data_IF_454374558012
#
_entry.id   IF_454374558012
#
_cell.length_a   1.000
_cell.length_b   1.000
_cell.length_c   1.000
_cell.angle_alpha   90.00
_cell.angle_beta   90.00
_cell.angle_gamma   90.00
#
_symmetry.space_group_name_H-M   'P 1'
#
loop_
_entity.id
_entity.type
_entity.pdbx_description
1 polymer ?
#
# COMPACT_ATOMS: atom_id res chain seq x y z
N UNK A 1 -13.35 -36.18 1.32
CA UNK A 1 -11.77 -35.65 0.50
C UNK A 1 -11.83 -34.98 -1.24
N UNK A 2 -12.65 -35.85 -1.90
CA UNK A 2 -12.48 -35.21 -3.10
C UNK A 2 -13.31 -33.50 -2.86
N UNK A 3 -14.70 -32.87 -1.74
CA UNK A 3 -14.66 -32.00 -1.54
C UNK A 3 -13.78 -31.40 -0.55
N UNK A 4 -13.44 -31.78 -0.01
CA UNK A 4 -11.98 -31.10 1.06
C UNK A 4 -11.16 -30.57 0.02
N UNK A 5 -10.37 -31.18 -0.92
CA UNK A 5 -9.72 -31.00 -1.63
C UNK A 5 -10.16 -30.19 -2.81
N UNK A 6 -11.25 -30.33 -3.15
CA UNK A 6 -12.28 -28.76 -3.89
C UNK A 6 -11.99 -27.83 -3.13
N UNK A 7 -12.59 -27.58 -1.98
CA UNK A 7 -12.75 -26.17 -1.08
C UNK A 7 -10.93 -26.14 -0.96
N UNK A 8 -9.85 -26.86 -0.84
CA UNK A 8 -8.55 -26.27 -0.49
C UNK A 8 -7.77 -25.91 -1.75
N UNK A 9 -8.75 -26.44 -2.60
CA UNK A 9 -7.60 -26.44 -4.23
C UNK A 9 -8.94 -25.50 -4.72
N UNK A 10 -9.76 -25.16 -4.74
CA UNK A 10 -10.92 -24.87 -5.61
C UNK A 10 -11.27 -23.23 -5.04
N UNK A 11 -10.80 -22.70 -3.93
CA UNK A 11 -11.12 -21.66 -3.44
C UNK A 11 -10.29 -20.34 -4.17
N UNK A 12 -10.60 -18.86 -4.14
CA UNK A 12 -9.99 -17.59 -4.35
C UNK A 12 -8.84 -17.41 -4.55
N UNK A 13 -8.12 -18.65 -4.13
CA UNK A 13 -6.35 -18.91 -4.14
C UNK A 13 -5.50 -19.22 -5.46
N UNK A 14 -6.49 -19.64 -6.24
CA UNK A 14 -5.09 -20.19 -7.58
C UNK A 14 -5.12 -19.01 -8.43
N UNK A 15 -6.35 -18.12 -8.84
CA UNK A 15 -6.34 -16.76 -10.01
C UNK A 15 -4.80 -16.20 -9.87
N UNK A 16 -4.90 -16.18 -7.97
CA UNK A 16 -3.15 -15.18 -7.99
C UNK A 16 -2.67 -15.70 -7.16
N UNK A 17 -2.18 -16.53 -6.27
CA UNK A 17 -1.74 -17.14 -5.54
C UNK A 17 -0.29 -15.97 -5.27
N UNK A 18 0.15 -16.41 -6.37
CA UNK A 18 1.49 -16.04 -6.48
C UNK A 18 1.93 -14.36 -6.05
N UNK A 19 0.41 -14.03 -6.52
CA UNK A 19 0.57 -12.20 -6.14
C UNK A 19 0.53 -12.04 -3.84
N UNK A 20 0.15 -13.54 -3.55
CA UNK A 20 -0.03 -13.48 -1.99
C UNK A 20 1.39 -13.33 -1.42
N UNK A 21 2.44 -13.83 -2.33
CA UNK A 21 4.08 -13.09 -1.23
C UNK A 21 4.34 -11.69 -1.74
N UNK A 22 4.03 -11.03 -2.40
CA UNK A 22 4.54 -9.73 -2.53
C UNK A 22 3.31 -8.79 -1.77
N UNK A 23 2.19 -9.77 -1.83
CA UNK A 23 0.95 -9.00 -0.95
C UNK A 23 1.28 -8.63 0.57
N UNK A 24 1.68 -9.94 0.61
CA UNK A 24 2.03 -9.74 2.43
C UNK A 24 3.23 -8.67 3.03
N UNK A 25 4.27 -8.79 1.53
CA UNK A 25 5.09 -7.34 2.15
C UNK A 25 4.22 -6.31 1.51
N UNK A 26 3.26 -6.13 0.95
CA UNK A 26 2.38 -4.86 0.23
C UNK A 26 1.34 -4.72 1.72
N UNK A 27 1.33 -5.31 2.53
CA UNK A 27 0.58 -5.62 4.09
C UNK A 27 1.29 -4.59 5.12
N UNK A 28 2.39 -5.34 5.02
CA UNK A 28 3.83 -4.88 5.91
C UNK A 28 4.37 -3.50 5.82
N UNK A 29 4.87 -3.22 5.04
CA UNK A 29 5.53 -2.33 4.69
C UNK A 29 4.36 -0.81 4.54
N UNK A 30 3.70 -0.73 3.25
CA UNK A 30 3.05 0.35 3.51
C UNK A 30 1.91 0.52 4.55
N UNK A 31 1.79 -0.52 5.13
CA UNK A 31 0.76 -0.33 6.83
C UNK A 31 2.18 0.58 7.93
N UNK A 32 3.07 -0.43 7.83
CA UNK A 32 4.08 0.21 9.16
C UNK A 32 4.43 1.66 8.31
N UNK A 33 4.93 1.50 7.44
CA UNK A 33 5.22 2.87 7.06
C UNK A 33 4.46 4.64 6.97
N UNK A 34 3.17 4.07 7.60
CA UNK A 34 2.34 5.47 7.97
C UNK A 34 2.82 5.91 9.29
N UNK A 35 3.16 4.62 10.23
CA UNK A 35 3.78 5.37 11.35
C UNK A 35 4.52 6.04 11.34
N UNK A 36 5.28 5.97 10.79
CA UNK A 36 6.76 7.59 10.40
C UNK A 36 6.23 8.91 10.35
N UNK A 37 4.39 9.28 9.38
CA UNK A 37 3.39 10.00 10.47
C UNK A 37 3.66 10.13 11.55
N UNK A 38 3.65 9.37 12.84
CA UNK A 38 2.87 9.73 14.28
C UNK A 38 4.32 9.21 14.93
N UNK A 39 5.22 8.59 14.39
CA UNK A 39 6.58 8.15 15.94
C UNK A 39 7.59 8.42 15.37
N UNK A 40 7.61 8.66 13.53
CA UNK A 40 8.78 9.00 13.24
C UNK A 40 9.48 8.02 12.31
N UNK A 41 10.56 8.44 11.28
CA UNK A 41 11.12 7.37 10.66
C UNK A 41 11.85 5.96 11.74
N UNK A 42 12.75 6.21 12.72
CA UNK A 42 13.25 5.23 13.75
C UNK A 42 12.22 3.85 13.96
N UNK A 43 11.01 4.23 14.69
CA UNK A 43 10.19 3.69 15.50
C UNK A 43 9.39 2.77 14.38
N UNK A 44 8.87 3.71 13.39
CA UNK A 44 8.39 2.98 12.09
C UNK A 44 9.58 1.95 10.93
N UNK A 45 10.72 2.10 11.26
CA UNK A 45 11.69 0.88 11.09
C UNK A 45 12.04 -0.13 11.81
N UNK A 46 12.33 -0.44 12.95
CA UNK A 46 12.26 -0.80 14.15
C UNK A 46 10.83 -1.99 13.90
N UNK A 47 9.80 -1.05 13.93
CA UNK A 47 8.37 -1.91 14.08
C UNK A 47 8.23 -3.00 13.02
N UNK A 48 8.95 -2.47 11.35
CA UNK A 48 9.26 -3.13 10.43
C UNK A 48 9.99 -4.55 10.63
N UNK A 49 11.36 -4.07 11.25
CA UNK A 49 12.07 -4.97 11.47
C UNK A 49 11.62 -6.08 11.99
N UNK A 50 11.02 -6.03 13.38
CA UNK A 50 10.34 -6.63 14.56
C UNK A 50 9.43 -7.58 13.80
N UNK A 51 8.66 -7.15 12.96
CA UNK A 51 7.06 -7.83 12.49
C UNK A 51 7.82 -9.01 11.53
N UNK A 52 8.67 -8.70 10.56
CA UNK A 52 9.33 -9.43 9.41
C UNK A 52 10.46 -10.40 10.47
N UNK A 53 10.76 -10.18 11.34
CA UNK A 53 12.16 -11.05 12.70
C UNK A 53 10.82 -11.60 13.26
N UNK A 54 9.73 -11.66 13.29
CA UNK A 54 8.56 -12.75 13.84
C UNK A 54 8.01 -13.87 12.98
N UNK A 55 7.85 -13.09 11.84
CA UNK A 55 6.96 -13.65 10.77
C UNK A 55 8.47 -15.07 10.00
N UNK A 56 9.74 -14.72 10.26
CA UNK A 56 10.77 -15.11 9.70
C UNK A 56 11.05 -16.63 10.94
N UNK A 57 11.07 -15.92 12.32
CA UNK A 57 10.80 -17.31 13.10
C UNK A 57 9.81 -17.65 13.32
N UNK A 58 8.45 -17.47 13.14
CA UNK A 58 7.45 -17.86 13.10
C UNK A 58 7.60 -19.37 11.90
N UNK A 59 7.94 -18.88 10.60
CA UNK A 59 8.28 -19.60 9.55
C UNK A 59 9.45 -20.93 9.75
N UNK A 60 10.25 -20.34 10.65
CA UNK A 60 11.54 -21.37 10.86
C UNK A 60 10.48 -22.38 11.71
N UNK A 61 10.10 -21.78 12.89
CA UNK A 61 9.12 -22.92 13.81
C UNK A 61 7.99 -23.62 13.44
N UNK A 62 7.79 -23.08 12.55
CA UNK A 62 6.77 -24.38 11.39
C UNK A 62 7.44 -25.41 10.59
N UNK A 63 8.21 -24.39 9.73
CA UNK A 63 9.78 -25.63 8.88
C UNK A 63 10.31 -26.70 9.74
N UNK A 64 10.66 -26.83 10.93
CA UNK A 64 11.49 -27.33 11.90
C UNK A 64 11.30 -28.63 11.91
N UNK A 65 9.66 -28.65 12.83
CA UNK A 65 9.47 -30.32 12.85
C UNK A 65 9.26 -31.08 11.69
N UNK A 66 9.06 -30.54 10.04
CA UNK A 66 8.28 -30.78 9.22
C UNK A 66 9.87 -31.24 8.21
N UNK A 67 10.85 -30.69 8.69
CA UNK A 67 12.28 -31.37 8.34
C UNK A 67 12.52 -32.54 9.21
N UNK A 68 11.70 -33.09 10.00
CA UNK A 68 12.29 -33.88 10.84
C UNK A 68 13.44 -34.17 11.48
N UNK A 69 13.52 -32.70 12.63
CA UNK A 69 14.71 -32.47 13.00
C UNK A 69 16.22 -32.71 12.33
N UNK A 70 16.95 -33.04 11.30
CA UNK A 70 17.95 -33.53 10.32
C UNK A 70 18.94 -32.02 9.79
N UNK A 71 17.72 -30.72 10.14
CA UNK A 71 18.54 -29.68 10.58
C UNK A 71 18.54 -28.68 11.71
N UNK A 72 20.17 -28.02 11.88
CA UNK A 72 19.72 -27.30 12.82
C UNK A 72 18.55 -26.21 12.98
N UNK A 73 18.08 -25.93 13.99
CA UNK A 73 16.95 -24.62 14.06
C UNK A 73 17.66 -23.63 13.07
N UNK A 74 19.20 -23.12 13.63
CA UNK A 74 19.52 -22.07 12.47
C UNK A 74 19.42 -22.09 11.33
N UNK A 75 19.58 -23.04 10.48
CA UNK A 75 19.98 -23.32 9.00
C UNK A 75 18.48 -23.17 8.34
N UNK A 76 17.61 -23.98 9.04
CA UNK A 76 15.98 -23.61 9.08
C UNK A 76 15.73 -22.09 9.27
N UNK A 77 16.29 -21.57 10.12
CA UNK A 77 15.79 -20.12 10.16
C UNK A 77 16.43 -19.21 8.99
N UNK A 78 17.57 -19.82 8.53
CA UNK A 78 18.53 -19.37 7.17
C UNK A 78 17.50 -19.62 5.65
N UNK A 79 17.43 -20.28 5.84
CA UNK A 79 15.94 -20.87 4.92
C UNK A 79 14.49 -20.33 4.67
N UNK A 80 13.98 -19.50 6.15
CA UNK A 80 13.26 -18.62 6.73
C UNK A 80 13.44 -17.19 6.20
N UNK A 81 14.41 -16.68 6.25
CA UNK A 81 14.92 -15.55 6.11
C UNK A 81 15.09 -15.24 4.18
N UNK A 82 15.53 -16.33 3.81
CA UNK A 82 15.59 -16.75 1.99
C UNK A 82 14.31 -16.20 1.79
N UNK A 83 13.15 -17.18 2.00
CA UNK A 83 11.58 -16.84 1.36
C UNK A 83 11.36 -15.41 1.62
N UNK A 84 12.00 -15.18 2.76
CA UNK A 84 11.48 -13.28 3.35
C UNK A 84 12.34 -12.09 2.18
N UNK A 85 13.20 -12.50 1.74
CA UNK A 85 14.15 -11.89 1.11
C UNK A 85 13.22 -12.05 -0.43
N UNK A 86 13.26 -13.57 -0.87
CA UNK A 86 12.50 -13.94 -2.01
C UNK A 86 11.40 -12.70 -1.87
N UNK A 87 10.46 -12.90 -1.33
CA UNK A 87 9.20 -11.84 -0.73
C UNK A 87 9.33 -10.61 -1.27
N UNK A 88 10.35 -9.75 -0.56
CA UNK A 88 10.53 -8.40 -0.63
C UNK A 88 10.73 -8.20 -2.12
N UNK A 89 11.99 -9.11 -2.65
CA UNK A 89 12.27 -8.65 -4.08
C UNK A 89 11.14 -8.83 -5.02
N UNK A 90 10.37 -10.16 -4.98
CA UNK A 90 8.61 -10.02 -5.78
C UNK A 90 8.60 -8.79 -5.69
N UNK A 91 7.94 -8.28 -4.47
CA UNK A 91 7.26 -7.10 -4.27
C UNK A 91 8.04 -5.72 -4.73
N UNK A 92 9.24 -5.76 -4.64
CA UNK A 92 10.09 -4.65 -5.41
C UNK A 92 9.80 -4.34 -6.92
N UNK A 93 10.01 -5.66 -7.20
CA UNK A 93 9.55 -6.13 -8.93
C UNK A 93 8.54 -5.99 -9.75
N UNK A 94 7.44 -5.99 -8.74
CA UNK A 94 5.89 -5.86 -9.04
C UNK A 94 5.91 -3.86 -8.98
N UNK A 95 6.75 -3.72 -8.17
CA UNK A 95 5.75 -1.62 -7.91
C UNK A 95 7.02 -1.15 -9.14
N UNK A 96 8.27 -1.73 -9.44
CA UNK A 96 8.99 -1.65 -10.30
C UNK A 96 8.04 -1.27 -11.76
N UNK A 97 7.79 -2.35 -12.07
CA UNK A 97 7.27 -2.85 -12.78
C UNK A 97 5.75 -2.09 -13.36
N UNK A 98 5.26 -1.92 -12.40
CA UNK A 98 4.02 -0.65 -12.45
C UNK A 98 4.29 0.16 -12.36
N UNK A 99 4.96 0.96 -11.82
CA UNK A 99 5.69 2.46 -12.13
C UNK A 99 6.43 2.86 -13.26
N UNK A 100 6.98 1.86 -14.00
CA UNK A 100 7.24 1.89 -15.24
C UNK A 100 6.75 2.15 -16.31
N UNK A 101 5.32 0.84 -16.67
CA UNK A 101 4.43 0.60 -17.22
C UNK A 101 3.50 1.94 -17.00
N UNK A 102 3.27 2.82 -16.15
CA UNK A 102 2.08 3.44 -15.93
C UNK A 102 2.53 4.95 -16.21
N UNK A 103 3.68 5.40 -16.23
CA UNK A 103 4.63 6.49 -16.18
C UNK A 103 4.47 8.03 -15.70
N UNK A 104 4.14 7.23 -14.32
CA UNK A 104 3.50 8.24 -13.98
C UNK A 104 4.42 10.02 -13.42
N UNK A 105 4.30 11.22 -13.37
CA UNK A 105 4.54 12.21 -13.41
C UNK A 105 5.09 12.43 -12.16
N UNK A 106 3.51 12.90 -11.26
CA UNK A 106 3.59 12.95 -9.91
C UNK A 106 4.20 11.92 -8.66
N UNK A 107 3.03 11.27 -8.73
CA UNK A 107 2.97 9.88 -8.00
C UNK A 107 4.07 9.24 -8.26
N UNK A 108 4.14 7.78 -7.39
CA UNK A 108 4.53 6.06 -7.49
C UNK A 108 3.50 5.41 -6.81
N UNK A 109 2.85 4.41 -7.47
CA UNK A 109 2.76 3.64 -6.59
C UNK A 109 3.37 2.26 -5.77
N UNK A 110 3.04 1.92 -4.81
CA UNK A 110 3.43 0.73 -4.17
C UNK A 110 2.26 -0.17 -3.90
N UNK A 111 2.03 -1.22 -4.50
CA UNK A 111 1.69 -2.46 -4.35
C UNK A 111 1.36 -2.75 -2.85
N UNK A 112 -0.07 -2.59 -2.54
CA UNK A 112 -0.40 -3.08 -1.24
C UNK A 112 -1.65 -3.72 -1.30
N UNK A 113 -2.42 -4.31 0.52
CA UNK A 113 -3.47 -4.75 0.43
C UNK A 113 -4.71 -4.68 1.21
N UNK A 114 -6.08 -4.98 0.88
CA UNK A 114 -7.18 -4.62 1.46
C UNK A 114 -7.07 -3.94 2.94
N UNK A 115 -6.50 -5.41 3.67
CA UNK A 115 -6.10 -5.30 4.97
C UNK A 115 -5.49 -4.36 5.28
N UNK A 116 -4.12 -3.94 4.40
CA UNK A 116 -3.57 -2.77 4.81
C UNK A 116 -4.75 -1.21 4.81
N UNK A 117 -5.42 -1.17 3.59
CA UNK A 117 -6.25 -0.29 3.46
C UNK A 117 -7.08 -0.02 4.61
N UNK A 118 -7.88 -1.25 5.50
CA UNK A 118 -8.76 -0.63 5.87
C UNK A 118 -8.16 -0.60 7.63
N UNK A 119 -6.94 -1.14 7.92
CA UNK A 119 -6.14 -1.04 8.95
C UNK A 119 -6.06 0.30 9.03
N UNK A 120 -5.41 1.25 7.31
CA UNK A 120 -5.23 2.28 7.75
C UNK A 120 -6.85 3.57 8.06
N UNK A 121 -7.43 3.09 7.37
CA UNK A 121 -8.98 3.61 7.78
C UNK A 121 -9.36 3.76 9.15
N UNK A 122 -9.10 2.81 9.87
CA UNK A 122 -9.07 2.60 11.18
C UNK A 122 -8.40 3.34 12.10
N UNK A 123 -7.24 2.94 11.91
CA UNK A 123 -5.54 3.84 12.87
C UNK A 123 -6.09 5.54 12.31
N UNK A 124 -6.14 5.66 10.76
CA UNK A 124 -5.50 7.01 10.67
C UNK A 124 -7.10 7.79 11.02
N UNK A 125 -8.59 7.28 10.43
CA UNK A 125 -9.59 8.04 10.24
C UNK A 125 -10.51 7.23 11.42
N UNK A 126 -10.59 6.28 12.11
CA UNK A 126 -11.52 5.64 13.41
C UNK A 126 -12.59 5.31 12.74
N UNK A 127 -13.07 5.21 11.11
CA UNK A 127 -13.92 4.69 10.33
C UNK A 127 -13.59 3.72 9.17
N UNK A 128 -14.62 2.90 8.83
CA UNK A 128 -14.07 2.25 7.82
C UNK A 128 -14.44 2.51 6.66
N UNK A 129 -14.37 2.82 5.44
CA UNK A 129 -14.00 3.11 4.34
C UNK A 129 -15.08 2.61 3.58
N UNK A 130 -16.07 2.98 3.16
CA UNK A 130 -16.80 2.46 2.20
C UNK A 130 -16.58 2.75 0.68
N UNK A 131 -15.69 1.57 0.00
CA UNK A 131 -16.06 1.63 -1.58
C UNK A 131 -16.16 0.30 -2.00
N UNK A 132 -16.41 0.31 -3.04
CA UNK A 132 -16.93 -0.98 -3.88
C UNK A 132 -15.70 -1.84 -4.01
N UNK A 133 -15.97 -2.77 -3.58
CA UNK A 133 -14.81 -4.02 -4.04
C UNK A 133 -15.60 -5.27 -4.47
N UNK A 134 -14.30 -5.79 -5.59
CA UNK A 134 -14.31 -6.99 -5.75
C UNK A 134 -13.52 -7.80 -5.79
N UNK A 135 -13.85 -9.26 -6.29
CA UNK A 135 -12.44 -10.13 -5.92
C UNK A 135 -11.32 -10.05 -6.28
N UNK A 136 -11.26 -9.31 -7.43
CA UNK A 136 -10.52 -8.66 -8.40
C UNK A 136 -10.36 -7.54 -8.26
N UNK A 137 -10.50 -6.25 -7.35
CA UNK A 137 -9.90 -5.23 -6.58
C UNK A 137 -8.62 -5.09 -6.56
N UNK A 138 -7.56 -4.24 -7.03
CA UNK A 138 -6.07 -4.56 -6.56
C UNK A 138 -6.19 -3.34 -5.72
N UNK A 139 -5.25 -3.20 -4.45
CA UNK A 139 -5.09 -2.03 -3.38
C UNK A 139 -4.03 -1.73 -3.61
N UNK A 140 -3.68 -0.17 -4.29
CA UNK A 140 -2.38 0.45 -4.32
C UNK A 140 -2.03 2.08 -3.45
N UNK A 141 -0.48 1.91 -2.67
CA UNK A 141 -0.43 2.92 -1.77
C UNK A 141 0.31 4.16 -2.38
N UNK A 142 -0.63 5.37 -2.52
CA UNK A 142 -0.22 6.57 -3.14
C UNK A 142 0.85 7.06 -2.50
N UNK A 143 2.23 7.51 -3.21
CA UNK A 143 3.19 8.03 -2.78
C UNK A 143 3.66 9.08 -3.83
N UNK A 144 4.27 10.75 -3.30
CA UNK A 144 4.76 11.79 -4.20
C UNK A 144 5.78 10.94 -4.11
N UNK A 145 6.51 11.33 -5.55
CA UNK A 145 7.78 10.79 -5.53
C UNK A 145 8.54 11.60 -4.97
N UNK A 146 9.82 10.82 -4.23
CA UNK A 146 10.78 11.74 -3.24
C UNK A 146 11.05 12.97 -3.82
N UNK A 147 11.72 13.07 -5.28
CA UNK A 147 12.39 14.22 -5.32
C UNK A 147 11.14 15.47 -5.93
N UNK A 148 9.97 15.01 -5.90
CA UNK A 148 9.13 16.32 -6.45
C UNK A 148 8.52 16.32 -4.83
N UNK A 149 8.17 15.49 -3.78
CA UNK A 149 7.96 16.00 -2.31
C UNK A 149 8.29 17.45 -1.56
N UNK A 150 10.14 17.57 -2.00
CA UNK A 150 10.34 18.72 -1.58
C UNK A 150 10.11 19.82 -2.64
N UNK A 151 10.09 19.71 -3.60
CA UNK A 151 9.89 20.43 -5.28
C UNK A 151 8.76 21.08 -5.18
N UNK A 152 7.29 20.58 -4.63
CA UNK A 152 6.23 21.17 -4.84
C UNK A 152 5.67 22.32 -5.00
N UNK A 153 6.40 23.28 -3.91
CA UNK A 153 6.56 24.66 -3.66
C UNK A 153 7.33 25.41 -4.95
N UNK A 154 7.84 24.67 -6.28
CA UNK A 154 8.66 25.70 -7.21
C UNK A 154 7.77 25.44 -8.70
N UNK A 155 6.14 24.53 -8.18
CA UNK A 155 5.58 24.42 -9.14
C UNK A 155 4.17 24.95 -9.28
N UNK A 156 4.00 25.70 -10.38
CA UNK A 156 2.94 26.22 -10.24
C UNK A 156 1.63 25.24 -10.37
N UNK A 157 0.56 25.80 -10.26
CA UNK A 157 -0.81 24.89 -9.47
C UNK A 157 -1.44 24.54 -11.29
N UNK A 158 -1.02 25.28 -12.20
CA UNK A 158 -1.81 23.93 -13.35
C UNK A 158 -0.92 23.16 -13.82
N UNK A 159 0.90 23.38 -13.56
CA UNK A 159 1.78 22.06 -14.03
C UNK A 159 1.37 20.56 -12.62
N UNK A 160 1.13 20.88 -11.80
CA UNK A 160 0.36 20.12 -10.56
C UNK A 160 -1.13 19.65 -11.04
N UNK A 161 -1.75 20.23 -11.24
CA UNK A 161 -3.12 19.73 -12.53
C UNK A 161 -2.88 19.28 -13.37
N UNK A 162 -2.42 19.51 -14.21
CA UNK A 162 -2.09 18.89 -15.48
C UNK A 162 -1.59 17.57 -14.87
N UNK A 163 -0.45 17.54 -14.59
CA UNK A 163 0.49 15.71 -13.81
C UNK A 163 -0.50 15.02 -13.78
N UNK A 164 -1.54 15.34 -11.99
CA UNK A 164 -2.80 14.74 -11.41
C UNK A 164 -3.52 13.98 -12.41
N UNK A 165 -4.34 15.03 -13.62
CA UNK A 165 -5.44 14.69 -14.92
C UNK A 165 -4.07 13.92 -15.77
N UNK A 166 -2.90 13.74 -16.15
CA UNK A 166 -2.00 13.01 -17.27
C UNK A 166 -2.13 11.59 -16.16
N UNK A 167 -1.81 11.66 -14.42
CA UNK A 167 -1.29 10.44 -14.19
C UNK A 167 -2.37 9.37 -13.59
N UNK A 168 -3.72 10.24 -13.16
CA UNK A 168 -5.58 9.78 -13.34
C UNK A 168 -5.90 9.27 -14.48
N UNK A 169 -5.68 9.14 -15.34
CA UNK A 169 -5.57 8.81 -16.85
C UNK A 169 -4.56 7.48 -16.89
N UNK A 170 -3.41 7.52 -16.27
CA UNK A 170 -2.54 6.70 -16.23
C UNK A 170 -3.13 5.75 -15.71
N UNK A 171 -3.79 5.76 -14.14
CA UNK A 171 -4.39 4.79 -13.88
C UNK A 171 -5.44 4.31 -13.90
N UNK A 172 -6.31 4.82 -14.61
CA UNK A 172 -7.46 4.31 -15.29
C UNK A 172 -6.88 3.03 -16.54
N UNK A 173 -5.79 3.47 -17.67
CA UNK A 173 -5.58 2.43 -18.22
C UNK A 173 -5.19 1.30 -17.73
N UNK A 174 -4.06 1.06 -16.33
CA UNK A 174 -3.52 0.19 -15.63
C UNK A 174 -4.44 -0.64 -15.13
N UNK A 175 -5.62 -0.57 -14.63
CA UNK A 175 -6.48 -1.71 -14.37
C UNK A 175 -7.67 -0.89 -14.04
N UNK A 176 -8.93 -2.28 -14.82
CA UNK A 176 -10.23 -1.61 -14.24
C UNK A 176 -10.93 -1.67 -12.75
N UNK A 177 -10.39 -2.31 -12.14
CA UNK A 177 -10.91 -2.39 -10.41
C UNK A 177 -9.87 -2.05 -9.79
N UNK A 178 -9.28 -1.08 -9.34
CA UNK A 178 -8.52 -0.91 -8.55
C UNK A 178 -8.82 0.15 -7.33
N UNK A 179 -8.16 0.49 -6.49
CA UNK A 179 -8.53 1.59 -4.96
C UNK A 179 -7.22 1.95 -4.83
N UNK A 180 -7.13 3.14 -5.05
CA UNK A 180 -6.00 3.86 -4.74
C UNK A 180 -5.94 4.47 -3.25
N UNK A 181 -5.27 4.28 -2.62
CA UNK A 181 -5.25 5.20 -1.24
C UNK A 181 -3.98 5.99 -0.53
N UNK A 182 -4.02 6.83 0.30
CA UNK A 182 -2.57 7.62 0.39
C UNK A 182 -2.77 8.45 1.57
N UNK A 183 -2.09 8.99 2.43
CA UNK A 183 -2.14 9.71 3.36
C UNK A 183 -1.33 11.09 3.32
N UNK A 184 -1.30 12.17 3.40
CA UNK A 184 -0.37 13.86 2.82
C UNK A 184 -0.66 14.91 3.80
N UNK A 185 -0.42 15.61 4.16
CA UNK A 185 -0.31 17.00 4.44
C UNK A 185 -1.16 18.07 3.64
N UNK A 186 -2.40 18.44 4.49
CA UNK A 186 -3.41 19.52 3.27
C UNK A 186 -3.94 18.88 2.20
N UNK A 187 -5.11 19.77 2.28
CA UNK A 187 -6.41 18.61 1.10
C UNK A 187 -5.84 19.03 -0.25
N UNK A 188 -5.82 17.92 -1.13
CA UNK A 188 -5.74 17.97 -2.36
C UNK A 188 -7.25 18.12 -3.10
N UNK A 189 -8.17 18.02 -2.74
CA UNK A 189 -9.50 17.86 -3.07
C UNK A 189 -9.76 19.15 -4.63
N UNK A 190 -9.78 20.50 -4.43
CA UNK A 190 -9.92 20.78 -5.32
C UNK A 190 -8.73 20.91 -6.80
N UNK A 191 -7.36 20.09 -5.99
CA UNK A 191 -7.00 19.88 -7.10
C UNK A 191 -7.36 18.62 -8.44
N UNK A 192 -7.67 17.88 -7.40
CA UNK A 192 -8.15 16.87 -8.09
C UNK A 192 -9.41 16.76 -9.26
N UNK A 193 -10.62 17.98 -8.33
CA UNK A 193 -11.60 18.55 -9.26
C UNK A 193 -10.96 19.17 -10.54
N UNK A 194 -10.32 20.29 -10.11
CA UNK A 194 -9.37 20.95 -11.70
C UNK A 194 -8.51 20.09 -12.15
N UNK A 195 -8.35 18.48 -11.83
CA UNK A 195 -7.92 17.75 -12.67
C UNK A 195 -8.86 16.73 -13.64
N UNK A 196 -10.30 17.15 -13.15
CA UNK A 196 -11.26 16.41 -14.08
C UNK A 196 -12.00 15.36 -13.26
N UNK A 197 -11.32 15.04 -12.18
CA UNK A 197 -11.90 13.93 -11.14
C UNK A 197 -13.51 14.48 -10.35
N UNK A 198 -14.48 13.75 -10.67
CA UNK A 198 -15.73 14.09 -9.91
C UNK A 198 -15.41 13.21 -8.52
N UNK A 199 -16.32 14.09 -7.44
CA UNK A 199 -16.66 13.53 -6.26
C UNK A 199 -16.97 12.69 -6.09
N UNK A 200 -17.71 11.33 -7.04
CA UNK A 200 -18.05 10.33 -6.71
C UNK A 200 -16.87 9.66 -6.38
N UNK A 201 -16.03 9.81 -7.38
CA UNK A 201 -14.29 9.01 -7.44
C UNK A 201 -13.51 8.85 -6.50
N UNK A 202 -13.53 9.85 -5.51
CA UNK A 202 -13.02 10.03 -4.45
C UNK A 202 -13.44 10.55 -3.60
N UNK A 203 -13.07 9.52 -2.00
CA UNK A 203 -13.13 10.00 -0.81
C UNK A 203 -11.83 10.81 0.02
N UNK A 204 -12.18 12.05 0.72
CA UNK A 204 -10.92 12.74 1.49
C UNK A 204 -11.68 12.90 2.66
N UNK A 205 -10.41 12.15 3.84
CA UNK A 205 -10.82 12.01 5.41
C UNK A 205 -9.91 12.56 5.85
N UNK A 206 -10.52 13.80 6.63
CA UNK A 206 -9.30 14.14 7.80
C UNK A 206 -8.12 13.30 8.91
N UNK A 207 -7.51 12.72 9.39
CA UNK A 207 -6.95 12.11 9.77
C UNK A 207 -7.25 12.24 11.70
N UNK A 208 -6.89 11.54 12.07
CA UNK A 208 -6.13 12.17 13.84
C UNK A 208 -4.67 12.32 14.07
N UNK A 209 -4.43 12.58 13.05
CA UNK A 209 -2.66 12.72 13.03
C UNK A 209 -3.09 14.47 12.99
N UNK A 210 -2.11 14.81 14.53
CA UNK A 210 -2.47 16.02 15.09
C UNK A 210 -1.24 17.15 14.41
N UNK A 211 -1.80 18.68 14.27
CA UNK A 211 -0.85 19.49 13.42
C UNK A 211 0.26 20.01 13.87
N UNK A 212 0.39 19.49 15.31
CA UNK A 212 2.43 20.14 15.56
C UNK A 212 2.97 18.61 15.61
N UNK A 213 2.65 17.40 15.34
CA UNK A 213 3.25 16.37 14.73
C UNK A 213 3.73 16.44 13.38
N UNK A 214 2.99 17.07 12.27
CA UNK A 214 2.94 17.43 10.96
C UNK A 214 4.52 18.67 10.73
N UNK A 215 5.25 18.57 11.42
CA UNK A 215 6.46 19.41 11.45
C UNK A 215 7.33 18.60 10.40
N UNK A 216 7.33 17.23 10.37
CA UNK A 216 7.97 16.21 9.41
C UNK A 216 8.37 17.00 8.12
N UNK A 217 7.42 17.91 7.66
CA UNK A 217 7.56 18.82 6.38
C UNK A 217 7.76 20.30 6.70
N UNK A 218 8.21 20.55 7.48
CA UNK A 218 7.82 21.90 8.01
C UNK A 218 6.55 22.88 7.47
N UNK A 219 5.83 22.15 7.63
CA UNK A 219 4.16 23.10 7.49
C UNK A 219 3.06 22.23 8.30
N UNK A 220 2.78 23.09 9.18
CA UNK A 220 1.47 22.99 10.08
C UNK A 220 0.29 22.55 9.33
N UNK A 221 -0.07 21.60 9.00
CA UNK A 221 -1.28 21.42 8.08
C UNK A 221 -1.50 19.92 8.53
N UNK A 222 -3.23 19.89 8.87
CA UNK A 222 -4.28 18.99 9.01
C UNK A 222 -3.51 17.55 7.85
N UNK A 223 -3.96 16.49 7.87
CA UNK A 223 -3.51 15.54 7.59
C UNK A 223 -5.21 14.77 7.01
N UNK A 224 -4.67 14.54 5.51
CA UNK A 224 -6.14 13.63 4.79
C UNK A 224 -5.23 12.43 4.68
N UNK A 225 -6.82 11.50 4.57
CA UNK A 225 -6.57 10.27 3.85
C UNK A 225 -7.25 10.20 3.17
N UNK A 226 -6.51 9.38 1.59
CA UNK A 226 -7.13 9.73 0.22
C UNK A 226 -7.48 8.41 -0.28
N UNK A 227 -8.76 8.32 -0.69
CA UNK A 227 -8.74 7.16 -1.30
C UNK A 227 -9.41 7.50 -2.96
N UNK A 228 -9.03 6.92 -3.86
CA UNK A 228 -9.37 7.03 -5.45
C UNK A 228 -10.42 5.54 -5.47
N UNK A 229 -11.34 5.47 -6.52
CA UNK A 229 -11.56 3.84 -6.86
C UNK A 229 -11.65 4.47 -8.40
N UNK A 230 -11.82 3.36 -9.14
CA UNK A 230 -11.85 3.03 -10.51
C UNK A 230 -13.30 3.32 -10.54
N UNK A 231 -13.70 2.41 -10.24
CA UNK A 231 -15.48 1.81 -10.12
C UNK A 231 -15.99 3.76 -9.44
N UNK A 232 -17.07 3.89 -10.00
CA UNK A 232 -18.35 4.78 -9.56
C UNK A 232 -19.03 4.12 -8.49
N UNK A 233 -19.09 5.43 -7.39
CA UNK A 233 -19.98 4.67 -6.41
C UNK A 233 -21.58 4.52 -6.80
N UNK A 234 -21.77 4.98 -8.02
CA UNK A 234 -23.35 4.70 -8.34
C UNK A 234 -23.38 4.10 -9.49
N UNK A 235 -22.59 3.07 -10.01
CA UNK A 235 -22.60 1.60 -10.76
C UNK A 235 -22.75 0.97 -10.64
#
# INVERSE_FOLDING_TARGET
>A
MKLIWKHLTSGLIYASSFKLIPMMVGTIIPFFWQLVNFYGTLPALLLIFGVFQILIVSIAAIIYPLLFLKLTFIEVYFIAVFFMVIAIVSWQIVNIFINRRASFKLIKLQLSSRTTFILLGLMLCNRLVSVPISSRTMFYDIHLKPKLAGQLKSKSKDQIITAISHDYQQLLNLTDDAVFFGCSPGSFKQLLIDAGLKESQFIIMETIIPKKHAQIFGLRRHFYFYVISTKDKDS
#
